data_IF_301791423605
#
_entry.id   IF_301791423605
#
_cell.length_a   1.000
_cell.length_b   1.000
_cell.length_c   1.000
_cell.angle_alpha   90.00
_cell.angle_beta   90.00
_cell.angle_gamma   90.00
#
_symmetry.space_group_name_H-M   'P 1'
#
loop_
_entity.id
_entity.type
_entity.pdbx_description
1 polymer ?
#
# COMPACT_ATOMS: atom_id res chain seq x y z
N UNK A 1 16.92 29.57 -6.30
CA UNK A 1 17.69 28.30 -6.25
C UNK A 1 16.89 27.51 -7.60
N UNK A 2 17.25 27.14 -8.73
CA UNK A 2 16.79 26.18 -9.66
C UNK A 2 16.15 24.95 -9.38
N UNK A 3 14.91 24.73 -9.10
CA UNK A 3 14.93 22.94 -8.88
C UNK A 3 14.41 22.54 -10.23
N UNK A 4 15.46 22.39 -11.35
CA UNK A 4 14.94 22.15 -12.71
C UNK A 4 15.19 20.79 -12.89
N UNK A 5 16.46 19.76 -12.02
CA UNK A 5 16.90 18.76 -12.75
C UNK A 5 17.26 17.89 -11.22
N UNK A 6 16.54 17.61 -10.05
CA UNK A 6 16.76 16.68 -9.49
C UNK A 6 15.96 15.52 -9.88
N UNK A 7 16.29 15.14 -11.15
CA UNK A 7 15.88 13.08 -11.54
C UNK A 7 16.84 12.54 -10.90
N UNK A 8 16.69 11.42 -9.73
CA UNK A 8 15.57 11.04 -9.76
C UNK A 8 14.88 11.31 -8.27
N UNK A 9 13.59 11.56 -8.23
CA UNK A 9 12.65 11.85 -7.02
C UNK A 9 13.06 11.13 -6.13
N UNK A 10 13.22 9.72 -6.28
CA UNK A 10 13.46 8.38 -4.72
C UNK A 10 15.20 8.76 -4.69
N UNK A 11 15.77 9.62 -5.37
CA UNK A 11 17.38 9.17 -5.27
C UNK A 11 17.97 8.56 -6.71
N UNK A 12 19.42 8.27 -6.77
CA UNK A 12 19.94 7.43 -7.70
C UNK A 12 19.68 6.02 -7.80
N UNK A 13 19.30 5.51 -6.34
CA UNK A 13 19.17 3.91 -6.04
C UNK A 13 17.37 3.84 -5.47
N UNK A 14 16.88 3.34 -5.73
CA UNK A 14 15.56 2.34 -4.73
C UNK A 14 15.99 0.98 -4.75
N UNK A 15 15.02 0.58 -3.77
CA UNK A 15 14.79 -1.40 -3.83
C UNK A 15 13.53 -1.45 -4.23
N UNK A 16 13.55 -2.67 -5.56
CA UNK A 16 12.60 -3.14 -6.13
C UNK A 16 11.54 -3.92 -5.12
N UNK A 17 10.40 -3.09 -5.66
CA UNK A 17 8.97 -3.68 -4.96
C UNK A 17 8.87 -5.26 -5.03
N UNK A 18 9.53 -6.02 -5.78
CA UNK A 18 9.45 -7.70 -6.01
C UNK A 18 10.27 -7.98 -5.13
N UNK A 19 11.57 -7.72 -5.47
CA UNK A 19 12.88 -8.45 -5.06
C UNK A 19 13.62 -7.65 -4.06
N UNK A 20 13.37 -6.67 -3.24
CA UNK A 20 14.00 -5.88 -2.70
C UNK A 20 15.31 -5.35 -2.95
N UNK A 21 16.25 -5.84 -3.86
CA UNK A 21 17.36 -5.45 -4.84
C UNK A 21 17.25 -4.00 -4.96
N UNK A 22 18.31 -3.47 -4.63
CA UNK A 22 18.60 -2.37 -4.99
C UNK A 22 18.65 -1.77 -6.55
N UNK A 23 17.72 -1.08 -7.10
CA UNK A 23 17.77 -0.84 -8.64
C UNK A 23 18.08 0.65 -9.06
N UNK A 24 19.01 0.77 -10.00
CA UNK A 24 19.73 2.29 -10.17
C UNK A 24 18.58 2.38 -11.05
N UNK A 25 18.59 4.57 -11.06
CA UNK A 25 17.91 4.86 -11.92
C UNK A 25 18.82 5.27 -13.08
N UNK A 26 17.97 4.79 -14.24
CA UNK A 26 18.96 5.67 -14.90
C UNK A 26 19.17 7.14 -15.65
N UNK A 27 20.10 7.35 -15.56
CA UNK A 27 20.87 8.77 -15.79
C UNK A 27 19.73 9.98 -16.52
N UNK A 28 19.65 11.11 -15.59
CA UNK A 28 18.17 11.78 -16.08
C UNK A 28 17.42 11.42 -16.55
N UNK A 29 16.92 10.63 -15.60
CA UNK A 29 15.22 9.81 -16.32
C UNK A 29 14.58 9.38 -14.57
N UNK A 30 13.33 9.79 -14.45
CA UNK A 30 12.62 9.11 -13.67
C UNK A 30 12.32 7.62 -13.72
N UNK A 31 13.11 6.84 -14.56
CA UNK A 31 13.04 5.26 -14.54
C UNK A 31 13.88 4.01 -13.76
N UNK A 32 13.69 3.62 -13.14
CA UNK A 32 14.52 2.47 -12.63
C UNK A 32 14.24 1.57 -12.78
N UNK A 33 15.75 0.27 -13.38
CA UNK A 33 15.60 -0.93 -14.32
C UNK A 33 15.77 -1.89 -13.18
N UNK A 34 15.00 -2.78 -12.87
CA UNK A 34 15.52 -3.94 -12.59
C UNK A 34 15.59 -4.95 -13.27
N UNK A 35 17.02 -5.91 -13.33
CA UNK A 35 16.72 -6.74 -14.04
C UNK A 35 16.21 -8.30 -13.93
N UNK A 36 15.59 -8.19 -13.20
CA UNK A 36 14.65 -9.35 -12.93
C UNK A 36 12.91 -9.53 -13.27
N UNK A 37 12.39 -7.88 -13.12
CA UNK A 37 10.70 -7.91 -12.94
C UNK A 37 10.78 -6.22 -13.71
N UNK A 38 12.26 -5.95 -14.35
CA UNK A 38 11.98 -4.19 -15.69
C UNK A 38 11.81 -3.65 -15.19
N UNK A 39 11.44 -2.37 -16.17
CA UNK A 39 11.53 -0.63 -15.51
C UNK A 39 10.16 -0.46 -15.05
N UNK A 40 10.66 0.68 -13.71
CA UNK A 40 9.68 1.45 -12.95
C UNK A 40 9.65 2.83 -13.61
N UNK A 41 9.09 3.23 -13.46
CA UNK A 41 8.84 4.65 -13.52
C UNK A 41 8.41 5.57 -12.30
N UNK A 42 9.02 6.63 -11.63
CA UNK A 42 8.53 7.19 -10.92
C UNK A 42 7.97 8.70 -11.62
N UNK A 43 6.41 8.84 -11.05
CA UNK A 43 5.66 9.75 -11.31
C UNK A 43 6.10 11.18 -10.18
N UNK A 44 6.18 12.37 -10.66
CA UNK A 44 6.82 13.79 -10.24
C UNK A 44 5.76 14.21 -9.52
N UNK A 45 4.40 14.34 -10.32
CA UNK A 45 3.32 14.60 -9.55
C UNK A 45 2.32 13.96 -8.16
N UNK A 46 2.46 12.58 -8.17
CA UNK A 46 2.03 11.44 -7.47
C UNK A 46 3.10 10.87 -6.27
N UNK A 47 4.30 10.66 -6.63
CA UNK A 47 5.38 10.53 -5.78
C UNK A 47 5.08 8.79 -5.76
N UNK A 48 3.90 8.48 -6.88
CA UNK A 48 3.89 6.66 -7.46
C UNK A 48 5.24 6.49 -7.90
N UNK A 49 5.50 4.89 -7.71
CA UNK A 49 6.44 4.53 -8.57
C UNK A 49 5.69 3.19 -9.27
N UNK A 50 5.24 3.87 -10.93
CA UNK A 50 4.59 2.66 -11.45
C UNK A 50 5.88 1.08 -12.33
N UNK A 51 4.98 0.07 -12.35
CA UNK A 51 5.67 -0.67 -13.09
C UNK A 51 4.95 -0.59 -14.28
N UNK A 52 5.96 -0.19 -15.32
CA UNK A 52 5.53 0.30 -16.88
C UNK A 52 4.87 -1.29 -17.63
N UNK A 53 5.11 -2.44 -17.50
CA UNK A 53 4.95 -3.35 -17.53
C UNK A 53 3.54 -4.14 -17.10
N UNK A 54 3.29 -4.29 -15.93
CA UNK A 54 2.40 -4.45 -15.24
C UNK A 54 0.53 -3.39 -14.72
N UNK A 55 1.21 -2.57 -15.33
CA UNK A 55 0.95 -1.37 -14.98
C UNK A 55 0.28 -1.38 -13.19
N UNK A 56 1.11 -1.54 -12.50
CA UNK A 56 0.48 -2.03 -10.93
C UNK A 56 1.01 -0.67 -10.19
N UNK A 57 1.32 0.55 -9.09
CA UNK A 57 1.31 1.31 -8.67
C UNK A 57 2.32 1.01 -7.13
N UNK A 58 3.26 1.75 -6.70
CA UNK A 58 3.14 1.76 -5.49
C UNK A 58 3.98 3.15 -4.72
N UNK A 59 3.73 2.91 -3.45
CA UNK A 59 3.76 3.93 -3.03
C UNK A 59 5.36 3.53 -1.55
N UNK A 60 5.87 4.69 -1.78
CA UNK A 60 6.88 4.96 -0.65
C UNK A 60 6.30 5.44 0.58
N UNK A 61 6.56 4.64 1.86
CA UNK A 61 6.19 5.01 2.84
C UNK A 61 6.72 3.98 4.15
N UNK A 62 7.46 5.02 5.05
CA UNK A 62 8.21 4.75 6.02
C UNK A 62 9.78 3.49 5.72
N UNK A 63 10.00 4.52 4.18
CA UNK A 63 11.16 3.24 3.72
C UNK A 63 11.05 1.80 2.92
N UNK A 64 9.36 1.30 2.98
CA UNK A 64 8.84 0.55 2.47
C UNK A 64 8.30 1.02 1.30
N UNK A 65 7.99 0.19 0.23
CA UNK A 65 7.13 0.14 -1.06
C UNK A 65 5.84 -0.75 -0.71
N UNK A 66 5.07 0.43 -0.30
CA UNK A 66 3.68 -0.02 -0.30
C UNK A 66 2.46 0.02 -1.63
N UNK A 67 1.92 -1.35 -1.95
CA UNK A 67 1.16 -1.51 -3.12
C UNK A 67 0.11 -0.35 -3.26
N UNK A 68 -0.44 0.14 -4.33
CA UNK A 68 -1.26 1.04 -4.24
C UNK A 68 -2.61 -0.09 -4.73
N UNK A 69 -3.74 0.15 -3.91
CA UNK A 69 -4.54 -0.91 -4.67
C UNK A 69 -6.28 -0.11 -5.02
N UNK A 70 -6.10 -0.37 -6.32
CA UNK A 70 -7.44 -0.19 -6.82
C UNK A 70 -9.00 -0.43 -6.72
N UNK A 71 -8.46 -1.81 -6.11
CA UNK A 71 -10.04 -2.44 -5.55
C UNK A 71 -10.02 -2.86 -4.01
N UNK A 72 -11.20 -2.62 -3.37
CA UNK A 72 -10.86 -3.01 -2.23
C UNK A 72 -11.23 -4.17 -1.81
N UNK A 73 -11.39 -5.03 -2.56
CA UNK A 73 -10.63 -7.08 -2.35
C UNK A 73 -9.19 -6.81 -2.31
N UNK A 74 -8.33 -5.99 -3.05
CA UNK A 74 -6.81 -6.02 -2.94
C UNK A 74 -6.60 -5.81 -1.18
N UNK A 75 -7.33 -4.87 -0.93
CA UNK A 75 -7.08 -4.65 0.97
C UNK A 75 -7.42 -5.73 1.39
N UNK A 76 -8.35 -6.22 1.03
CA UNK A 76 -9.26 -6.96 2.19
C UNK A 76 -7.98 -8.37 2.04
N UNK A 77 -7.74 -8.68 0.82
CA UNK A 77 -6.62 -9.63 0.21
C UNK A 77 -5.28 -9.81 1.68
N UNK A 78 -4.92 -8.59 1.57
CA UNK A 78 -3.35 -8.07 2.00
C UNK A 78 -3.97 -8.13 3.68
N UNK A 79 -5.23 -7.21 4.36
CA UNK A 79 -5.46 -7.47 5.50
C UNK A 79 -6.02 -9.21 6.09
N UNK A 80 -6.28 -9.99 4.80
CA UNK A 80 -6.42 -11.36 5.50
C UNK A 80 -5.40 -12.28 5.61
N UNK A 81 -4.33 -12.26 4.79
CA UNK A 81 -2.97 -12.75 4.76
C UNK A 81 -1.83 -12.00 5.79
N UNK A 82 -2.12 -10.59 6.57
CA UNK A 82 -1.55 -10.28 7.49
C UNK A 82 -2.05 -10.90 8.98
N UNK A 83 -3.18 -11.25 8.86
CA UNK A 83 -3.90 -11.70 10.15
C UNK A 83 -3.41 -13.36 10.09
N UNK A 84 -3.72 -13.41 8.66
CA UNK A 84 -3.52 -15.04 9.03
C UNK A 84 -1.68 -15.55 9.35
N UNK A 85 -1.21 -14.76 8.97
CA UNK A 85 0.47 -14.82 9.27
C UNK A 85 0.64 -14.45 10.96
N UNK A 86 0.12 -13.31 11.63
CA UNK A 86 -0.04 -13.36 12.97
C UNK A 86 -0.64 -14.62 13.74
N UNK A 87 -1.48 -14.92 13.09
CA UNK A 87 -1.86 -16.11 13.40
C UNK A 87 -1.89 -17.65 13.57
N UNK A 88 -0.73 -17.93 12.76
CA UNK A 88 0.03 -18.52 12.57
C UNK A 88 1.59 -18.49 13.50
N UNK A 89 1.85 -17.25 13.67
CA UNK A 89 2.52 -16.93 14.82
C UNK A 89 2.26 -16.92 16.25
N UNK A 90 1.21 -17.45 16.51
CA UNK A 90 0.44 -17.41 18.04
C UNK A 90 -0.42 -16.36 18.17
N UNK A 91 -0.31 -14.98 17.21
CA UNK A 91 -0.63 -13.58 17.60
C UNK A 91 -1.92 -13.26 17.27
N UNK A 92 -2.79 -12.62 17.77
CA UNK A 92 -4.23 -12.22 17.53
C UNK A 92 -4.12 -10.80 17.65
N UNK A 93 -4.31 -10.25 16.67
CA UNK A 93 -4.58 -8.66 16.13
C UNK A 93 -5.88 -7.90 16.95
N UNK A 94 -5.37 -7.08 17.04
CA UNK A 94 -6.82 -6.41 18.31
C UNK A 94 -7.00 -5.09 17.60
N UNK A 95 -6.45 -4.90 16.62
CA UNK A 95 -6.32 -3.66 15.80
C UNK A 95 -5.98 -3.55 14.45
N UNK A 96 -6.99 -3.04 13.29
CA UNK A 96 -6.48 -2.74 12.34
C UNK A 96 -6.21 -1.50 11.66
N UNK A 97 -5.29 -0.93 11.44
CA UNK A 97 -5.11 0.67 11.03
C UNK A 97 -5.32 0.89 9.16
N UNK A 98 -6.25 1.55 8.74
CA UNK A 98 -6.21 1.70 7.45
C UNK A 98 -5.79 3.03 7.06
N UNK A 99 -5.35 3.23 5.77
CA UNK A 99 -4.63 4.63 4.95
C UNK A 99 -5.97 5.32 5.26
N UNK A 100 -6.36 6.98 5.55
CA UNK A 100 -7.95 7.16 5.07
C UNK A 100 -7.79 7.72 3.89
N UNK A 101 -7.08 7.29 2.82
CA UNK A 101 -7.01 7.15 1.68
C UNK A 101 -7.81 6.04 1.18
N UNK A 102 -7.96 4.98 1.96
CA UNK A 102 -8.91 3.64 1.34
C UNK A 102 -10.24 3.90 1.83
N UNK A 103 -10.62 4.75 2.52
CA UNK A 103 -11.46 5.43 3.47
C UNK A 103 -12.41 5.03 2.24
N UNK A 104 -12.98 6.07 0.86
CA UNK A 104 -13.99 6.01 0.03
C UNK A 104 -14.03 4.23 -0.74
N UNK A 105 -13.22 3.67 -0.72
CA UNK A 105 -12.93 2.16 -1.39
C UNK A 105 -13.95 1.19 -0.05
N UNK A 106 -12.96 1.34 1.27
CA UNK A 106 -13.91 0.44 1.65
C UNK A 106 -14.96 0.57 2.32
N UNK A 107 -15.61 2.06 2.91
CA UNK A 107 -16.54 2.24 3.48
C UNK A 107 -18.04 1.14 2.57
N UNK A 108 -17.93 1.07 1.47
CA UNK A 108 -18.84 0.63 0.82
C UNK A 108 -19.26 -1.23 1.86
N UNK A 109 -17.75 -1.72 2.04
CA UNK A 109 -17.13 -2.58 2.70
C UNK A 109 -17.71 -2.90 4.52
N UNK A 110 -17.21 -1.64 4.49
CA UNK A 110 -17.58 -1.56 6.19
C UNK A 110 -19.15 -1.33 7.04
N UNK A 111 -20.02 -0.62 5.44
CA UNK A 111 -21.19 -0.19 5.81
C UNK A 111 -22.11 -1.34 5.60
N UNK A 112 -21.44 -2.75 4.87
CA UNK A 112 -22.47 -3.78 4.55
C UNK A 112 -22.39 -4.66 5.90
N UNK A 113 -21.56 -4.08 6.78
CA UNK A 113 -20.82 -5.22 7.76
C UNK A 113 -21.73 -4.69 9.22
N UNK A 114 -22.99 -4.85 9.27
CA UNK A 114 -24.09 -4.89 9.88
C UNK A 114 -25.56 -4.63 9.92
N UNK A 115 -26.56 -5.38 9.35
CA UNK A 115 -27.82 -5.19 9.92
C UNK A 115 -28.05 -5.32 11.37
N UNK A 116 -27.21 -5.48 12.22
CA UNK A 116 -27.65 -5.23 14.23
C UNK A 116 -27.25 -4.64 14.49
N UNK A 117 -26.32 -3.35 13.87
CA UNK A 117 -25.96 -2.46 14.65
C UNK A 117 -27.19 -1.27 14.43
N UNK A 118 -27.89 -0.77 14.00
CA UNK A 118 -29.40 -0.18 14.20
C UNK A 118 -30.57 -0.08 15.65
N UNK A 119 -29.30 -1.01 16.57
CA UNK A 119 -30.95 -1.21 17.39
C UNK A 119 -29.84 -0.92 18.89
N UNK A 120 -28.85 -0.54 19.06
CA UNK A 120 -27.78 0.17 20.55
C UNK A 120 -28.13 1.81 20.50
N UNK A 121 -28.85 1.94 21.09
CA UNK A 121 -29.16 3.17 22.18
C UNK A 121 -27.91 2.45 23.43
N UNK A 122 -26.89 4.25 23.66
CA UNK A 122 -25.85 4.11 24.10
C UNK A 122 -25.20 2.67 25.24
N UNK A 123 -23.88 3.08 24.84
CA UNK A 123 -22.82 3.07 25.59
C UNK A 123 -23.03 1.84 26.01
N UNK A 124 -22.11 0.63 25.18
CA UNK A 124 -21.54 -0.49 25.32
C UNK A 124 -20.34 -0.70 24.63
N UNK A 125 -19.02 -1.37 24.97
CA UNK A 125 -18.06 -1.58 24.72
C UNK A 125 -18.49 -2.80 23.54
N UNK A 126 -17.24 -2.65 22.16
CA UNK A 126 -16.84 -3.59 20.95
C UNK A 126 -16.39 -4.83 21.57
N UNK A 127 -17.51 -6.00 21.98
CA UNK A 127 -17.29 -7.29 22.37
C UNK A 127 -16.89 -8.01 21.56
N UNK A 128 -15.66 -8.60 20.98
CA UNK A 128 -15.22 -9.62 19.88
C UNK A 128 -15.96 -10.94 20.08
N UNK A 129 -16.07 -11.78 19.33
CA UNK A 129 -16.92 -12.89 19.35
C UNK A 129 -15.98 -14.30 19.80
N UNK A 130 -15.84 -15.35 20.25
CA UNK A 130 -14.94 -16.01 20.25
C UNK A 130 -15.03 -17.25 19.66
#
# INVERSE_FOLDING_TARGET
>A
MNYALQYPIFGPEINCPHCRQSIPALTLTDTYLCSRHGAFESDPNTGDLVHLQSGRNWRLWEGEWYRQHTHPDGIRFEIHEALDRLYTQGYRATRVIIAKRYQDLISNYLEGGNPWRNNATEGTEPKLYG
#
